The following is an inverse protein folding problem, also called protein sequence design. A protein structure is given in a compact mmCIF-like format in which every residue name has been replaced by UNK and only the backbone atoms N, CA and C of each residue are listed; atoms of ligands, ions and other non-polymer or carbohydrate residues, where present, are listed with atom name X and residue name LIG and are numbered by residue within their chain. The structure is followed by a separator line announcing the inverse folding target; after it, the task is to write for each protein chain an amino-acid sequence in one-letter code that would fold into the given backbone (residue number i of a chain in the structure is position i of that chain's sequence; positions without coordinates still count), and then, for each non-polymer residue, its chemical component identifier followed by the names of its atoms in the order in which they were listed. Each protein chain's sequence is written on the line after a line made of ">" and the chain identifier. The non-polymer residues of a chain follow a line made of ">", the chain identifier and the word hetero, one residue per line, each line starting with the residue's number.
data_IF_100600732977
#
_entry.id   IF_100600732977
#
_cell.length_a   1.000
_cell.length_b   1.000
_cell.length_c   1.000
_cell.angle_alpha   90.00
_cell.angle_beta   90.00
_cell.angle_gamma   90.00
#
_symmetry.space_group_name_H-M   'P 1'
#
loop_
_entity.id
_entity.type
_entity.pdbx_description
1 polymer ?
#
# COMPACT_ATOMS: atom_id res chain seq x y z
N UNK A 1 35.02 4.01 -69.31
CA UNK A 1 35.34 3.63 -68.02
C UNK A 1 33.89 4.41 -67.61
N UNK A 2 33.23 3.89 -67.53
CA UNK A 2 31.82 3.85 -67.30
C UNK A 2 31.77 3.92 -65.70
N UNK A 3 30.90 5.40 -65.48
CA UNK A 3 30.18 5.35 -64.02
C UNK A 3 28.83 5.75 -64.31
N UNK A 4 28.40 3.80 -63.79
CA UNK A 4 26.83 3.82 -63.89
C UNK A 4 26.47 3.87 -62.13
N UNK A 5 25.59 5.44 -62.38
CA UNK A 5 25.03 6.17 -61.97
C UNK A 5 23.51 5.49 -60.96
N UNK A 6 23.62 4.81 -59.88
CA UNK A 6 22.24 4.20 -59.51
C UNK A 6 21.71 5.21 -58.85
N UNK A 7 20.23 5.02 -59.61
CA UNK A 7 19.05 6.32 -59.21
C UNK A 7 18.52 5.30 -58.31
N UNK A 8 18.42 5.67 -56.99
CA UNK A 8 17.66 5.10 -56.24
C UNK A 8 16.51 5.53 -56.18
N UNK A 9 15.43 4.84 -56.70
CA UNK A 9 14.19 5.38 -56.76
C UNK A 9 13.35 5.67 -55.23
N UNK A 10 12.88 6.29 -54.87
CA UNK A 10 12.32 6.61 -53.37
C UNK A 10 10.91 6.27 -53.65
N UNK A 11 10.72 5.31 -53.24
CA UNK A 11 9.40 4.63 -53.46
C UNK A 11 8.39 5.06 -52.10
N UNK A 12 7.64 5.97 -51.98
CA UNK A 12 7.23 6.81 -51.08
C UNK A 12 5.99 6.08 -50.22
N UNK A 13 6.17 4.87 -50.08
CA UNK A 13 5.41 3.70 -49.30
C UNK A 13 4.95 4.69 -47.95
N UNK A 14 3.92 5.69 -47.80
CA UNK A 14 2.82 5.90 -46.78
C UNK A 14 2.30 4.73 -46.06
N UNK A 15 3.09 4.34 -45.44
CA UNK A 15 2.63 3.33 -44.21
C UNK A 15 1.39 3.73 -43.80
N UNK A 16 0.25 3.60 -44.06
CA UNK A 16 -0.91 4.10 -43.34
C UNK A 16 -0.60 2.86 -41.86
N UNK A 17 -0.51 3.95 -40.74
CA UNK A 17 -0.64 3.02 -39.50
C UNK A 17 -1.70 3.45 -39.03
N UNK A 18 -3.37 3.72 -39.61
CA UNK A 18 -4.23 3.32 -38.99
C UNK A 18 -5.27 1.90 -39.04
N UNK A 19 -4.24 1.26 -39.65
CA UNK A 19 -5.49 -0.65 -39.95
C UNK A 19 -4.81 -1.05 -39.56
N UNK A 20 -4.43 -0.95 -38.13
CA UNK A 20 -4.76 -2.54 -37.63
C UNK A 20 -4.84 -2.83 -36.19
N UNK A 21 -6.68 -2.49 -36.46
CA UNK A 21 -6.89 -2.93 -35.05
C UNK A 21 -6.83 -4.46 -35.30
N UNK A 22 -5.96 -4.97 -33.76
CA UNK A 22 -5.57 -6.13 -33.72
C UNK A 22 -6.90 -6.93 -33.16
N UNK A 23 -7.19 -7.88 -33.28
CA UNK A 23 -8.71 -8.55 -33.02
C UNK A 23 -8.42 -8.66 -31.47
N UNK A 24 -7.10 -8.29 -30.73
CA UNK A 24 -7.24 -8.46 -28.93
C UNK A 24 -7.77 -7.05 -28.73
N UNK A 25 -8.07 -6.45 -28.93
CA UNK A 25 -8.13 -4.80 -28.78
C UNK A 25 -10.03 -5.13 -28.50
N UNK A 26 -10.69 -5.80 -29.49
CA UNK A 26 -11.69 -6.09 -29.48
C UNK A 26 -12.41 -7.26 -28.32
N UNK A 27 -11.01 -8.04 -27.89
CA UNK A 27 -11.64 -9.35 -27.42
C UNK A 27 -11.39 -8.55 -25.51
N UNK A 28 -10.79 -7.61 -25.49
CA UNK A 28 -10.10 -6.84 -24.32
C UNK A 28 -11.62 -5.96 -24.19
N UNK A 29 -11.92 -5.51 -25.08
CA UNK A 29 -13.41 -4.62 -24.86
C UNK A 29 -14.72 -5.74 -24.12
N UNK A 30 -14.51 -7.04 -25.12
CA UNK A 30 -15.30 -7.44 -24.77
C UNK A 30 -15.29 -8.10 -23.04
N UNK A 31 -14.10 -8.33 -22.80
CA UNK A 31 -13.73 -9.30 -21.31
C UNK A 31 -14.11 -8.37 -20.31
N UNK A 32 -13.41 -6.64 -20.96
CA UNK A 32 -13.87 -5.74 -19.60
C UNK A 32 -15.56 -5.10 -19.94
N UNK A 33 -16.50 -5.45 -21.00
CA UNK A 33 -17.80 -5.53 -20.12
C UNK A 33 -18.20 -6.56 -19.70
N UNK A 34 -17.85 -7.35 -19.88
CA UNK A 34 -18.26 -8.75 -19.07
C UNK A 34 -17.66 -8.57 -17.53
N UNK A 35 -17.14 -7.90 -17.41
CA UNK A 35 -16.66 -8.02 -15.90
C UNK A 35 -17.04 -6.37 -15.72
N UNK A 36 -17.63 -5.70 -16.39
CA UNK A 36 -18.61 -4.56 -15.40
C UNK A 36 -20.01 -4.55 -15.20
N UNK A 37 -20.89 -5.96 -15.85
CA UNK A 37 -22.00 -6.86 -15.74
C UNK A 37 -21.69 -7.73 -14.32
N UNK A 38 -20.70 -7.70 -13.72
CA UNK A 38 -20.62 -9.21 -12.58
C UNK A 38 -19.65 -7.87 -11.39
N UNK A 39 -19.19 -6.92 -11.96
CA UNK A 39 -18.49 -5.83 -10.41
C UNK A 39 -19.45 -5.40 -9.58
N UNK A 40 -20.57 -5.00 -9.93
CA UNK A 40 -21.50 -4.34 -8.96
C UNK A 40 -22.19 -5.00 -7.72
N UNK A 41 -22.93 -6.27 -8.14
CA UNK A 41 -23.08 -6.75 -6.66
C UNK A 41 -21.87 -7.10 -6.06
N UNK A 42 -20.77 -7.53 -6.48
CA UNK A 42 -19.44 -8.20 -5.46
C UNK A 42 -18.49 -7.21 -4.88
N UNK A 43 -18.69 -6.07 -5.69
CA UNK A 43 -18.19 -4.88 -4.84
C UNK A 43 -18.74 -4.67 -3.52
N UNK A 44 -20.41 -4.37 -4.16
CA UNK A 44 -21.00 -3.99 -2.75
C UNK A 44 -21.20 -5.21 -1.50
N UNK A 45 -20.87 -6.54 -1.70
CA UNK A 45 -20.56 -7.29 -0.92
C UNK A 45 -19.12 -7.35 -0.50
N UNK A 46 -18.08 -7.24 -0.99
CA UNK A 46 -16.95 -6.46 -0.82
C UNK A 46 -16.66 -5.24 0.18
N UNK A 47 -17.47 -4.53 -0.13
CA UNK A 47 -17.77 -2.82 0.88
C UNK A 47 -18.95 -3.35 2.31
N UNK A 48 -19.42 -4.37 1.63
CA UNK A 48 -20.23 -4.61 2.96
C UNK A 48 -19.76 -5.59 4.23
N UNK A 49 -18.86 -6.36 3.73
CA UNK A 49 -17.53 -6.98 3.88
C UNK A 49 -16.80 -6.31 5.15
N UNK A 50 -16.43 -5.39 4.15
CA UNK A 50 -15.77 -4.26 5.37
C UNK A 50 -16.39 -3.63 6.23
N UNK A 51 -17.24 -4.27 7.12
CA UNK A 51 -18.14 -3.89 8.48
C UNK A 51 -16.98 -3.83 9.21
N UNK A 52 -15.81 -3.59 9.21
CA UNK A 52 -14.92 -2.66 10.41
C UNK A 52 -14.94 -1.45 9.86
N UNK A 53 -15.54 -0.98 9.02
CA UNK A 53 -15.34 0.49 9.00
C UNK A 53 -16.63 1.44 9.50
N UNK A 54 -17.10 0.97 10.16
CA UNK A 54 -18.25 1.36 11.64
C UNK A 54 -16.99 2.30 12.70
N UNK A 55 -18.04 3.76 12.54
CA UNK A 55 -16.79 4.48 13.82
C UNK A 55 -17.37 3.78 14.89
N UNK A 56 -16.50 2.95 15.70
CA UNK A 56 -16.56 2.42 16.65
C UNK A 56 -15.57 1.57 16.64
N UNK A 57 -14.72 1.66 17.61
CA UNK A 57 -13.78 1.59 18.49
C UNK A 57 -12.85 0.41 17.16
N UNK A 58 -11.49 1.52 16.54
CA UNK A 58 -10.84 0.74 15.82
C UNK A 58 -10.29 -0.12 16.65
N UNK A 59 -10.34 -1.09 16.66
CA UNK A 59 -9.33 -2.45 17.63
C UNK A 59 -8.48 -2.68 16.50
N UNK A 60 -7.44 -1.44 16.88
CA UNK A 60 -6.21 -0.94 15.83
C UNK A 60 -5.20 -1.87 16.10
N UNK A 61 -5.22 -3.31 16.12
CA UNK A 61 -4.03 -4.34 15.73
C UNK A 61 -3.44 -3.96 14.21
N UNK A 62 -2.25 -3.08 14.37
CA UNK A 62 -1.31 -2.14 13.63
C UNK A 62 -0.43 -3.07 13.47
N UNK A 63 -0.09 -3.29 12.14
CA UNK A 63 1.33 -3.76 12.07
C UNK A 63 2.11 -2.95 12.56
N UNK A 64 3.55 -3.46 13.48
CA UNK A 64 4.06 -2.48 14.05
C UNK A 64 5.57 -3.43 14.35
N UNK A 65 5.60 -4.43 13.41
CA UNK A 65 6.91 -5.48 13.17
C UNK A 65 8.06 -4.16 12.93
N UNK A 66 9.21 -4.89 13.40
CA UNK A 66 10.44 -3.43 13.11
C UNK A 66 11.20 -3.64 11.93
N UNK A 67 10.85 -5.30 11.45
CA UNK A 67 10.97 -6.06 9.70
C UNK A 67 10.40 -4.98 8.68
N UNK A 68 9.23 -4.29 9.03
CA UNK A 68 8.69 -3.60 8.12
C UNK A 68 8.86 -1.64 8.28
N UNK A 69 9.68 -1.51 9.00
CA UNK A 69 10.05 0.21 9.42
C UNK A 69 11.24 0.63 9.06
N UNK A 70 11.71 1.71 8.26
CA UNK A 70 13.03 2.38 8.35
C UNK A 70 12.72 3.60 8.61
N UNK A 71 13.88 4.14 9.11
CA UNK A 71 14.34 5.48 9.67
C UNK A 71 13.74 5.24 11.28
N UNK A 72 14.14 4.82 11.79
CA UNK A 72 13.68 4.05 12.94
C UNK A 72 14.44 5.39 14.08
N UNK A 73 14.16 6.24 14.65
CA UNK A 73 14.83 7.02 15.63
C UNK A 73 13.66 7.10 16.79
N UNK A 74 14.38 7.00 17.86
CA UNK A 74 13.26 7.27 19.43
C UNK A 74 13.18 8.59 19.99
N UNK A 75 11.79 8.79 19.94
CA UNK A 75 11.19 10.22 20.28
C UNK A 75 11.20 10.17 22.41
N UNK A 76 10.96 9.27 22.91
CA UNK A 76 11.34 9.43 24.14
C UNK A 76 10.34 7.92 24.44
N UNK A 77 9.86 7.72 25.59
CA UNK A 77 9.05 6.79 26.56
C UNK A 77 7.81 7.15 26.91
N UNK A 78 7.35 6.08 26.71
CA UNK A 78 5.85 6.11 27.58
C UNK A 78 5.59 5.81 29.34
N UNK A 79 4.59 6.26 29.75
CA UNK A 79 4.17 5.91 30.99
C UNK A 79 4.88 4.60 31.90
N UNK A 80 4.33 3.70 30.97
CA UNK A 80 4.43 2.17 31.01
C UNK A 80 5.97 1.40 30.74
N UNK A 81 6.83 2.28 30.35
CA UNK A 81 7.77 1.92 30.09
C UNK A 81 8.61 1.65 28.37
N UNK A 82 6.97 2.00 27.70
CA UNK A 82 7.46 1.71 26.08
C UNK A 82 8.07 2.52 25.80
N UNK A 83 9.18 2.29 24.53
CA UNK A 83 9.77 3.51 23.72
C UNK A 83 8.66 4.07 22.80
N UNK A 84 8.62 5.24 22.43
CA UNK A 84 8.41 5.82 21.14
C UNK A 84 9.18 6.44 20.21
N UNK A 85 9.11 5.98 18.99
CA UNK A 85 9.63 5.76 17.72
C UNK A 85 9.19 6.69 16.42
N UNK A 86 9.63 7.50 15.87
CA UNK A 86 9.11 7.67 14.78
C UNK A 86 10.07 7.17 14.08
N UNK A 87 9.33 6.55 12.65
CA UNK A 87 9.30 5.53 11.78
C UNK A 87 8.87 5.76 10.05
N UNK A 88 9.23 5.29 9.41
CA UNK A 88 8.75 5.17 8.14
C UNK A 88 8.38 3.41 7.55
N UNK A 89 7.37 3.19 7.28
CA UNK A 89 7.25 1.78 6.60
C UNK A 89 7.96 1.76 5.13
N UNK A 90 8.31 0.69 5.22
CA UNK A 90 9.46 0.70 3.94
C UNK A 90 8.32 0.79 2.45
N UNK A 91 7.08 0.77 2.29
CA UNK A 91 6.44 0.93 1.49
C UNK A 91 5.70 2.68 1.35
N UNK A 92 6.30 3.30 2.13
CA UNK A 92 5.54 4.70 2.47
C UNK A 92 6.35 5.72 2.85
N UNK A 93 6.37 6.80 2.74
CA UNK A 93 7.47 7.87 3.01
C UNK A 93 6.69 8.90 4.37
N UNK A 94 5.76 8.26 4.48
CA UNK A 94 4.60 9.17 5.73
C UNK A 94 5.06 9.05 6.91
N UNK A 95 6.14 9.93 7.92
CA UNK A 95 6.78 9.20 9.33
C UNK A 95 5.32 9.16 10.18
N UNK A 96 5.26 8.15 10.72
CA UNK A 96 4.67 8.09 11.96
C UNK A 96 5.57 7.94 13.24
N UNK A 97 4.62 7.76 14.09
CA UNK A 97 4.80 7.61 15.20
C UNK A 97 4.12 6.56 16.15
N UNK A 98 4.81 5.81 16.74
CA UNK A 98 4.26 4.46 17.32
C UNK A 98 5.53 3.53 18.21
N UNK A 99 5.13 2.50 18.42
CA UNK A 99 5.79 1.54 19.40
C UNK A 99 6.74 0.45 18.08
N UNK A 100 7.10 -0.79 18.76
CA UNK A 100 8.08 -1.40 18.53
C UNK A 100 7.07 -2.53 18.63
N UNK A 101 6.66 -3.46 17.96
CA UNK A 101 6.42 -4.88 18.68
C UNK A 101 6.73 -5.90 19.35
N UNK A 102 8.06 -5.86 18.81
CA UNK A 102 9.30 -6.73 19.15
C UNK A 102 9.76 -6.36 20.99
N UNK A 103 9.57 -5.09 21.08
CA UNK A 103 9.66 -4.41 22.51
C UNK A 103 8.20 -4.82 22.91
N UNK A 104 7.08 -4.43 22.84
CA UNK A 104 6.47 -4.67 23.23
C UNK A 104 5.69 -6.31 23.59
N UNK A 105 6.00 -7.49 23.02
CA UNK A 105 6.19 -8.27 23.44
C UNK A 105 6.76 -8.35 24.63
N UNK A 106 7.75 -7.94 24.72
CA UNK A 106 8.85 -8.55 26.16
C UNK A 106 8.07 -8.03 27.46
N UNK A 107 7.49 -6.51 27.12
CA UNK A 107 6.80 -5.61 28.25
C UNK A 107 5.14 -5.64 28.65
N UNK A 108 4.48 -6.13 27.05
CA UNK A 108 3.22 -6.53 27.31
C UNK A 108 2.70 -7.40 26.41
N UNK A 109 3.17 -8.82 26.24
CA UNK A 109 3.11 -10.01 25.59
C UNK A 109 1.11 -9.58 25.01
N UNK A 110 0.08 -9.68 25.90
CA UNK A 110 -1.02 -9.56 25.80
C UNK A 110 -1.15 -8.43 25.02
N UNK A 111 -0.95 -7.45 24.37
CA UNK A 111 -1.01 -6.40 23.64
C UNK A 111 -0.62 -6.72 22.05
N UNK A 112 0.07 -7.74 21.76
CA UNK A 112 0.84 -8.30 20.55
C UNK A 112 0.54 -9.48 20.02
N UNK A 113 0.46 -9.96 18.85
CA UNK A 113 -0.16 -10.59 17.82
C UNK A 113 0.29 -10.55 16.98
N UNK A 114 0.68 -11.82 16.70
CA UNK A 114 1.36 -12.45 15.09
C UNK A 114 -0.31 -12.44 14.17
N UNK A 115 -0.07 -11.38 12.79
CA UNK A 115 -0.52 -11.35 11.76
C UNK A 115 -0.64 -12.58 11.26
N UNK A 116 -1.76 -13.42 10.41
CA UNK A 116 -1.45 -14.35 9.16
C UNK A 116 -0.33 -14.06 7.78
N UNK A 117 0.24 -13.33 8.00
CA UNK A 117 1.44 -12.63 7.35
C UNK A 117 2.80 -12.56 7.56
N UNK A 118 2.66 -13.50 8.90
CA UNK A 118 4.16 -13.66 9.99
C UNK A 118 4.73 -12.27 10.55
N UNK A 119 3.79 -11.29 10.52
CA UNK A 119 4.31 -9.72 10.97
C UNK A 119 3.46 -9.66 12.21
N UNK A 120 4.53 -9.47 13.33
CA UNK A 120 4.02 -8.67 14.50
C UNK A 120 2.83 -7.18 14.49
N UNK A 121 1.35 -7.55 15.23
CA UNK A 121 0.46 -6.30 15.15
C UNK A 121 0.54 -6.17 16.80
N UNK A 122 0.08 -4.86 16.95
CA UNK A 122 0.20 -4.71 18.23
C UNK A 122 -1.02 -3.90 18.16
N UNK A 123 -1.86 -3.95 19.45
CA UNK A 123 -2.97 -3.24 19.77
C UNK A 123 -3.08 -2.16 20.97
N UNK A 124 -2.78 -1.05 20.13
CA UNK A 124 -2.35 0.37 20.82
C UNK A 124 -3.67 0.49 21.58
N UNK A 125 -4.61 0.08 21.68
CA UNK A 125 -5.76 0.45 22.58
C UNK A 125 -5.33 0.08 23.92
N UNK A 126 -4.87 -1.33 24.27
CA UNK A 126 -4.20 -1.78 25.08
C UNK A 126 -3.01 -1.14 25.86
N UNK A 127 -2.53 -0.21 25.51
CA UNK A 127 -1.46 0.20 25.33
C UNK A 127 -1.76 1.90 25.81
N UNK A 128 -2.92 2.09 25.95
CA UNK A 128 -3.31 3.62 25.97
C UNK A 128 -3.26 4.34 24.72
N UNK A 129 -2.62 3.87 23.58
CA UNK A 129 -1.69 4.93 22.71
C UNK A 129 -2.38 4.68 21.42
N UNK A 130 -2.44 5.29 20.67
CA UNK A 130 -2.77 5.77 19.06
C UNK A 130 -1.31 5.78 18.16
N UNK A 131 -1.53 4.97 17.33
CA UNK A 131 -0.47 5.28 16.20
C UNK A 131 -0.69 6.26 15.28
N UNK A 132 0.20 7.51 15.35
CA UNK A 132 -0.01 8.78 14.91
C UNK A 132 0.76 9.30 13.87
N UNK A 133 0.63 10.03 12.70
CA UNK A 133 1.48 10.56 11.69
C UNK A 133 2.32 11.83 12.79
N UNK A 134 3.55 12.14 12.74
CA UNK A 134 4.17 13.33 12.78
C UNK A 134 3.50 14.38 13.33
N UNK A 135 3.06 15.11 12.12
CA UNK A 135 2.86 16.15 12.20
C UNK A 135 1.29 15.55 13.64
N UNK A 136 0.29 14.89 13.33
CA UNK A 136 -0.79 14.62 14.53
C UNK A 136 -0.23 14.43 15.66
N UNK A 137 1.04 14.12 15.77
CA UNK A 137 1.50 13.67 17.01
C UNK A 137 2.29 15.40 17.51
N UNK A 138 2.88 15.80 16.97
CA UNK A 138 3.60 17.31 16.84
C UNK A 138 1.65 18.22 17.04
N UNK A 139 0.89 18.06 16.52
CA UNK A 139 -0.23 19.01 16.87
C UNK A 139 -0.51 18.92 18.39
N UNK A 140 -0.79 17.29 19.10
CA UNK A 140 -0.93 17.39 20.07
C UNK A 140 0.14 17.25 21.46
N UNK A 141 0.90 18.29 21.01
CA UNK A 141 1.58 18.22 22.12
C UNK A 141 1.38 19.59 22.65
#
# INVERSE_FOLDING_TARGET
>A
MDQQRLMIEADGGRVDYCKREEPLDRKRREALARLATYTAPAMLALLASSEDAGAGVVTSKTISDIRLKRDVDALGQHADGINLYRFRYLWSDTVHVGVMAQEVASARPDAVRPGADGYLRVDYARLGLRMRTLDEWAAAQ
#
